data_IF_096931580008
#
_entry.id   IF_096931580008
#
_cell.length_a   1.000
_cell.length_b   1.000
_cell.length_c   1.000
_cell.angle_alpha   90.00
_cell.angle_beta   90.00
_cell.angle_gamma   90.00
#
_symmetry.space_group_name_H-M   'P 1'
#
loop_
_entity.id
_entity.type
_entity.pdbx_description
1 polymer ?
#
# COMPACT_ATOMS: atom_id res chain seq x y z
N UNK A 1 21.27 -11.53 -23.42
CA UNK A 1 19.84 -10.96 -23.86
C UNK A 1 18.66 -12.02 -23.49
N UNK A 2 19.34 -13.27 -22.89
CA UNK A 2 18.51 -14.25 -22.23
C UNK A 2 17.84 -13.96 -20.56
N UNK A 3 18.50 -12.84 -19.86
CA UNK A 3 18.11 -12.55 -18.13
C UNK A 3 16.86 -11.84 -18.42
N UNK A 4 16.92 -10.87 -19.44
CA UNK A 4 16.11 -9.82 -19.48
C UNK A 4 13.92 -10.93 -19.73
N UNK A 5 14.09 -11.69 -20.43
CA UNK A 5 12.97 -12.64 -20.81
C UNK A 5 12.95 -13.59 -20.00
N UNK A 6 13.72 -14.03 -19.17
CA UNK A 6 13.69 -14.71 -17.77
C UNK A 6 12.76 -14.18 -16.82
N UNK A 7 13.04 -12.98 -16.51
CA UNK A 7 12.64 -11.71 -15.74
C UNK A 7 10.82 -11.25 -15.94
N UNK A 8 11.08 -11.20 -17.66
CA UNK A 8 9.23 -11.11 -17.74
C UNK A 8 8.36 -12.17 -17.39
N UNK A 9 8.52 -13.66 -17.59
CA UNK A 9 7.90 -14.83 -17.42
C UNK A 9 7.92 -14.70 -15.83
N UNK A 10 8.79 -14.66 -14.90
CA UNK A 10 8.96 -14.92 -13.62
C UNK A 10 7.99 -13.78 -13.03
N UNK A 11 7.87 -12.15 -13.57
CA UNK A 11 7.00 -11.05 -12.86
C UNK A 11 6.12 -11.81 -13.52
N UNK A 12 5.72 -11.83 -15.08
CA UNK A 12 4.29 -12.12 -15.01
C UNK A 12 3.45 -13.17 -14.32
N UNK A 13 4.49 -13.90 -14.13
CA UNK A 13 3.62 -15.35 -13.21
C UNK A 13 3.59 -14.48 -11.84
N UNK A 14 4.41 -13.91 -11.18
CA UNK A 14 3.67 -13.02 -9.91
C UNK A 14 2.68 -12.20 -10.24
N UNK A 15 2.89 -11.39 -11.07
CA UNK A 15 1.54 -10.81 -11.16
C UNK A 15 0.24 -11.23 -11.55
N UNK A 16 0.33 -12.47 -11.90
CA UNK A 16 -0.82 -13.06 -12.37
C UNK A 16 -1.39 -14.55 -11.32
N UNK A 17 -0.28 -14.44 -10.39
CA UNK A 17 -0.98 -14.72 -8.95
C UNK A 17 -1.57 -13.88 -7.90
N UNK A 18 -0.85 -12.63 -7.84
CA UNK A 18 -1.15 -11.36 -6.82
C UNK A 18 -2.16 -10.51 -7.53
N UNK A 19 -2.92 -10.19 -8.66
CA UNK A 19 -3.50 -9.31 -9.49
C UNK A 19 -4.78 -9.71 -8.64
N UNK A 20 -5.51 -10.38 -8.37
CA UNK A 20 -6.24 -9.87 -7.48
C UNK A 20 -5.94 -9.06 -5.90
N UNK A 21 -5.14 -9.30 -5.52
CA UNK A 21 -4.98 -8.96 -4.56
C UNK A 21 -4.53 -7.15 -4.56
N UNK A 22 -3.72 -7.14 -5.68
CA UNK A 22 -3.63 -5.87 -6.66
C UNK A 22 -4.67 -5.05 -6.55
N UNK A 23 -5.80 -5.64 -7.55
CA UNK A 23 -7.00 -4.89 -7.95
C UNK A 23 -7.85 -4.81 -6.59
N UNK A 24 -7.80 -5.48 -5.73
CA UNK A 24 -8.66 -4.99 -4.30
C UNK A 24 -8.30 -4.00 -3.38
N UNK A 25 -6.65 -3.83 -3.20
CA UNK A 25 -6.22 -3.12 -2.49
C UNK A 25 -6.56 -1.33 -3.29
N UNK A 26 -6.32 -1.73 -4.77
CA UNK A 26 -6.38 -0.42 -5.64
C UNK A 26 -7.87 0.16 -5.42
N UNK A 27 -8.91 -0.48 -5.57
CA UNK A 27 -10.37 -0.28 -4.98
C UNK A 27 -10.76 -0.28 -3.86
N UNK A 28 -9.83 -0.58 -2.61
CA UNK A 28 -9.45 0.32 -1.35
C UNK A 28 -9.13 1.61 -1.05
N UNK A 29 -8.20 2.14 -2.17
CA UNK A 29 -7.72 3.35 -1.80
C UNK A 29 -8.63 4.05 -2.68
N UNK A 30 -9.41 3.71 -4.09
CA UNK A 30 -9.88 4.83 -4.35
C UNK A 30 -11.37 4.67 -3.84
N UNK A 31 -11.76 4.00 -2.64
CA UNK A 31 -13.00 3.88 -1.83
C UNK A 31 -13.11 4.97 -0.76
N UNK A 32 -11.35 5.53 -0.28
CA UNK A 32 -10.78 6.07 0.69
C UNK A 32 -10.94 7.67 -0.44
N UNK A 33 -10.36 7.80 -1.40
CA UNK A 33 -10.31 8.98 -2.21
C UNK A 33 -11.52 9.61 -2.21
N UNK A 34 -12.67 8.56 -2.34
CA UNK A 34 -14.21 8.99 -3.10
C UNK A 34 -15.35 8.97 -1.92
N UNK A 35 -14.86 8.54 -0.93
CA UNK A 35 -15.70 8.05 0.32
C UNK A 35 -15.73 8.61 2.05
N UNK A 36 -13.90 8.74 2.02
CA UNK A 36 -13.27 8.89 3.35
C UNK A 36 -13.75 10.18 3.63
N UNK A 37 -13.62 10.61 5.12
CA UNK A 37 -13.56 11.62 5.55
C UNK A 37 -12.27 12.52 5.71
N UNK A 38 -12.05 13.55 6.68
CA UNK A 38 -11.15 14.26 6.45
C UNK A 38 -10.31 13.56 7.26
N UNK A 39 -10.66 12.79 8.48
CA UNK A 39 -10.20 12.12 9.66
C UNK A 39 -9.49 10.74 8.62
N UNK A 40 -10.04 10.08 8.03
CA UNK A 40 -9.76 9.09 7.13
C UNK A 40 -8.18 9.86 6.07
N UNK A 41 -9.04 10.59 5.13
CA UNK A 41 -7.60 11.52 4.64
C UNK A 41 -5.95 11.95 5.42
N UNK A 42 -6.69 12.23 6.16
CA UNK A 42 -5.58 12.66 7.46
C UNK A 42 -4.47 11.05 7.79
N UNK A 43 -5.04 9.45 7.88
CA UNK A 43 -4.39 9.20 8.66
C UNK A 43 -3.98 8.31 7.01
N UNK A 44 -4.14 8.69 6.13
CA UNK A 44 -3.23 8.24 4.96
C UNK A 44 -2.02 9.25 4.91
N UNK A 45 -2.54 10.12 4.51
CA UNK A 45 -1.22 11.35 4.48
C UNK A 45 -0.51 11.04 5.55
N UNK A 46 -0.67 10.52 7.11
CA UNK A 46 0.07 10.71 8.10
C UNK A 46 0.83 9.60 7.80
N UNK A 47 0.67 8.15 7.53
CA UNK A 47 1.02 7.01 6.68
C UNK A 47 2.18 7.29 5.58
N UNK A 48 2.01 8.31 4.79
CA UNK A 48 2.88 8.85 3.43
C UNK A 48 3.63 9.42 4.13
N UNK A 49 3.70 10.17 5.46
CA UNK A 49 4.83 10.83 5.96
C UNK A 49 5.47 10.16 7.12
N UNK A 50 5.18 8.93 7.24
CA UNK A 50 6.00 7.95 8.01
C UNK A 50 6.63 7.03 6.88
N UNK A 51 6.16 6.59 5.97
CA UNK A 51 6.69 6.05 4.83
C UNK A 51 8.54 6.34 4.30
N UNK A 52 8.50 7.50 4.25
CA UNK A 52 10.08 8.13 3.43
C UNK A 52 11.11 7.12 4.43
N UNK A 53 12.38 6.94 3.60
CA UNK A 53 12.94 6.37 4.36
C UNK A 53 12.93 5.16 5.61
N UNK A 54 11.35 4.45 5.28
CA UNK A 54 11.37 3.09 6.37
C UNK A 54 10.33 2.36 5.75
N UNK A 55 10.49 0.97 6.39
CA UNK A 55 9.45 -0.38 5.76
C UNK A 55 8.01 0.29 6.33
N UNK A 56 7.19 0.34 4.73
CA UNK A 56 6.02 0.37 5.06
C UNK A 56 5.34 -0.77 6.05
N UNK A 57 5.40 -1.92 6.60
CA UNK A 57 5.19 -2.37 7.67
C UNK A 57 5.72 -1.90 8.89
N UNK A 58 6.66 -1.19 8.94
CA UNK A 58 7.09 -0.15 10.12
C UNK A 58 6.03 0.98 10.36
N UNK A 59 6.10 1.68 9.27
CA UNK A 59 5.25 3.12 9.25
C UNK A 59 3.74 2.70 9.68
N UNK A 60 3.43 1.49 9.14
CA UNK A 60 1.71 1.01 9.69
C UNK A 60 1.02 0.74 10.87
N UNK A 61 2.77 -0.13 11.42
CA UNK A 61 2.78 -0.10 13.01
C UNK A 61 2.77 0.70 14.38
N UNK A 62 3.62 1.92 13.34
CA UNK A 62 3.67 3.43 13.98
C UNK A 62 2.18 3.83 14.34
N UNK A 63 1.79 4.17 13.05
CA UNK A 63 0.13 4.49 12.38
C UNK A 63 -0.37 3.99 13.49
N UNK A 64 -0.59 2.81 13.52
CA UNK A 64 -1.42 1.94 14.59
C UNK A 64 -1.26 2.23 16.18
N UNK A 65 -0.24 2.31 16.40
CA UNK A 65 0.38 3.03 17.74
C UNK A 65 -0.42 4.18 17.93
N UNK A 66 -0.50 5.28 17.06
CA UNK A 66 -0.94 6.54 16.99
C UNK A 66 -2.13 6.39 17.58
N UNK A 67 -2.62 5.45 16.12
CA UNK A 67 -4.49 5.26 16.34
C UNK A 67 -4.76 5.46 17.90
N UNK A 68 -4.14 4.08 18.84
CA UNK A 68 -4.80 3.89 19.51
C UNK A 68 -4.34 4.75 21.25
N UNK A 69 -3.39 5.67 20.85
CA UNK A 69 -3.19 6.87 21.36
C UNK A 69 -4.32 7.51 21.39
N UNK A 70 -4.99 7.97 20.42
CA UNK A 70 -5.90 8.58 20.12
C UNK A 70 -5.23 10.48 19.24
N UNK A 71 -4.34 9.76 18.23
CA UNK A 71 -3.77 10.51 17.49
C UNK A 71 -3.63 12.09 18.00
#
# INVERSE_FOLDING_TARGET
MAPVFFLERELGAIYRRIKPQIHERLEEFASIWRKGDDYELFVELVFCLLTPSSRAHSADRALKILLKEDL
#
